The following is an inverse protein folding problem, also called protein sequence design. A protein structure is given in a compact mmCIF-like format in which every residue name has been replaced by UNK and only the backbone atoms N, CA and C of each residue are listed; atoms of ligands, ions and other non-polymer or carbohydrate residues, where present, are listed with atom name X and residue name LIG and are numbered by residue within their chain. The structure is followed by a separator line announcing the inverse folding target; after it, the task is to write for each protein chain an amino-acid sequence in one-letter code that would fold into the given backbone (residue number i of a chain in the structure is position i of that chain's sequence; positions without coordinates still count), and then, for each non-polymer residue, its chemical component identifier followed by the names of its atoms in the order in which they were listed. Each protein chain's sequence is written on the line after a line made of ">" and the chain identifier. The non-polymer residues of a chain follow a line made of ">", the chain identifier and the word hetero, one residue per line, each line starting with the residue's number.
data_IF_492601195489
#
_entry.id   IF_492601195489
#
_cell.length_a   1.000
_cell.length_b   1.000
_cell.length_c   1.000
_cell.angle_alpha   90.00
_cell.angle_beta   90.00
_cell.angle_gamma   90.00
#
_symmetry.space_group_name_H-M   'P 1'
#
loop_
_entity.id
_entity.type
_entity.pdbx_description
1 polymer ?
#
# COMPACT_ATOMS: atom_id res chain seq x y z
N UNK A 1 28.79 24.00 26.56
CA UNK A 1 27.17 24.40 26.77
C UNK A 1 26.95 25.51 25.48
N UNK A 2 26.27 25.59 24.89
CA UNK A 2 26.10 27.08 24.38
C UNK A 2 24.76 27.63 25.40
N UNK A 3 25.22 28.82 25.91
CA UNK A 3 24.24 29.50 26.13
C UNK A 3 22.62 30.03 25.85
N UNK A 4 22.75 29.51 24.51
CA UNK A 4 21.38 29.53 23.60
C UNK A 4 20.35 28.37 23.73
N UNK A 5 20.07 27.47 23.99
CA UNK A 5 20.06 26.33 25.00
C UNK A 5 19.32 26.91 26.39
N UNK A 6 20.04 27.60 27.41
CA UNK A 6 19.87 27.86 28.23
C UNK A 6 18.80 29.13 28.09
N UNK A 7 18.26 29.76 27.42
CA UNK A 7 17.76 31.11 26.95
C UNK A 7 16.61 30.43 26.61
N UNK A 8 16.48 29.59 25.76
CA UNK A 8 15.05 29.10 25.21
C UNK A 8 15.26 27.32 25.60
N UNK A 9 14.70 27.05 26.62
CA UNK A 9 14.62 26.05 26.98
C UNK A 9 13.36 25.21 25.51
N UNK A 10 12.40 25.72 25.20
CA UNK A 10 11.48 25.31 24.16
C UNK A 10 12.01 24.85 22.72
N UNK A 11 13.31 25.52 22.51
CA UNK A 11 13.82 25.26 21.21
C UNK A 11 14.57 24.14 21.06
N UNK A 12 14.93 23.55 22.13
CA UNK A 12 15.03 22.21 22.82
C UNK A 12 14.38 20.83 22.17
N UNK A 13 13.18 21.42 23.16
CA UNK A 13 11.53 20.78 22.33
C UNK A 13 11.31 20.17 21.82
N UNK A 14 11.15 21.68 20.53
CA UNK A 14 10.88 21.59 19.33
C UNK A 14 11.73 20.91 18.16
N UNK A 15 13.30 21.37 18.67
CA UNK A 15 13.99 20.42 17.47
C UNK A 15 13.60 19.36 17.53
N UNK A 16 13.45 18.92 19.04
CA UNK A 16 13.74 16.99 19.14
C UNK A 16 12.60 16.79 18.63
N UNK A 17 11.25 16.98 18.71
CA UNK A 17 9.50 17.09 18.46
C UNK A 17 9.70 17.02 16.77
N UNK A 18 10.55 18.41 16.46
CA UNK A 18 10.52 18.24 14.62
C UNK A 18 11.19 17.06 14.22
N UNK A 19 12.35 16.78 14.87
CA UNK A 19 13.03 15.30 14.62
C UNK A 19 12.27 14.47 14.38
N UNK A 20 11.81 13.94 15.40
CA UNK A 20 10.67 12.95 15.72
C UNK A 20 9.49 12.86 15.01
N UNK A 21 8.97 13.91 14.33
CA UNK A 21 7.98 13.71 13.47
C UNK A 21 7.89 13.75 12.15
N UNK A 22 9.71 14.12 11.39
CA UNK A 22 9.86 13.66 10.45
C UNK A 22 10.71 12.18 10.24
N UNK A 23 10.86 12.40 11.33
CA UNK A 23 11.17 10.18 11.18
C UNK A 23 9.53 9.23 11.23
N UNK A 24 8.73 9.87 12.07
CA UNK A 24 7.42 9.33 12.18
C UNK A 24 6.67 9.19 10.63
N UNK A 25 6.94 10.11 10.13
CA UNK A 25 6.57 10.55 8.54
C UNK A 25 7.54 9.53 7.92
N UNK A 26 8.36 9.36 8.20
CA UNK A 26 9.50 8.98 7.05
C UNK A 26 9.04 7.22 7.10
N UNK A 27 9.17 6.79 8.22
CA UNK A 27 8.47 5.72 8.49
C UNK A 27 7.45 5.17 8.23
N UNK A 28 6.24 5.77 8.27
CA UNK A 28 5.13 5.83 7.76
C UNK A 28 5.31 5.33 6.48
N UNK A 29 5.30 6.57 5.46
CA UNK A 29 5.75 6.37 4.25
C UNK A 29 6.47 5.09 3.90
N UNK A 30 7.52 5.06 4.03
CA UNK A 30 8.34 3.98 4.25
C UNK A 30 7.75 2.51 4.21
N UNK A 31 7.10 2.52 5.09
CA UNK A 31 6.91 1.33 5.41
C UNK A 31 5.34 0.76 5.16
N UNK A 32 4.63 1.97 4.88
CA UNK A 32 3.52 1.74 4.26
C UNK A 32 3.69 1.26 2.19
N UNK A 33 4.47 1.99 1.67
CA UNK A 33 4.42 1.96 0.16
C UNK A 33 5.46 0.68 0.07
N UNK A 34 5.76 -0.19 0.67
CA UNK A 34 6.69 -1.60 0.67
C UNK A 34 5.56 -2.88 0.46
N UNK A 35 4.14 -2.53 1.62
CA UNK A 35 3.51 -3.42 1.61
C UNK A 35 2.44 -3.97 -0.40
N UNK A 36 2.91 -3.22 -1.49
CA UNK A 36 2.04 -3.15 -2.86
C UNK A 36 2.52 -4.36 -3.80
N UNK A 37 3.25 -5.21 -3.36
CA UNK A 37 4.07 -5.99 -4.45
C UNK A 37 3.86 -7.51 -4.26
N UNK A 38 2.61 -7.82 -3.68
CA UNK A 38 2.26 -9.25 -4.01
C UNK A 38 0.82 -9.01 -4.80
N UNK A 39 0.75 -8.59 -6.04
CA UNK A 39 -0.37 -8.90 -7.14
C UNK A 39 -0.25 -10.29 -7.14
N UNK A 40 -2.15 -10.22 -6.63
CA UNK A 40 -2.51 -11.83 -6.42
C UNK A 40 -2.13 -12.59 -7.69
N UNK A 41 -2.02 -13.60 -7.45
CA UNK A 41 -1.43 -14.63 -8.67
C UNK A 41 -2.80 -14.24 -9.90
N UNK A 42 -2.46 -13.58 -10.95
CA UNK A 42 -3.50 -13.13 -12.06
C UNK A 42 -4.16 -14.85 -12.07
N UNK A 43 -5.10 -14.63 -12.51
CA UNK A 43 -6.27 -16.05 -12.92
C UNK A 43 -5.58 -16.82 -13.90
N UNK A 44 -5.47 -18.20 -13.91
CA UNK A 44 -4.92 -19.32 -14.49
C UNK A 44 -4.87 -18.52 -16.10
N UNK A 45 -3.64 -18.34 -16.84
CA UNK A 45 -3.64 -17.95 -18.14
C UNK A 45 -5.06 -19.06 -18.64
N UNK A 46 -5.22 -18.06 -19.67
CA UNK A 46 -6.73 -18.63 -20.44
C UNK A 46 -6.45 -19.87 -21.23
N UNK A 47 -5.52 -19.91 -21.53
CA UNK A 47 -4.74 -21.87 -21.78
C UNK A 47 -4.75 -23.03 -20.62
N UNK A 48 -5.13 -22.82 -19.46
CA UNK A 48 -5.39 -23.98 -18.63
C UNK A 48 -5.83 -24.67 -19.04
N UNK A 49 -5.51 -26.08 -19.46
CA UNK A 49 -6.25 -27.17 -19.90
C UNK A 49 -7.87 -27.38 -19.01
N UNK A 50 -7.63 -27.19 -17.95
CA UNK A 50 -9.46 -27.16 -17.11
C UNK A 50 -10.50 -26.36 -17.64
N UNK A 51 -9.84 -25.50 -18.84
CA UNK A 51 -10.68 -24.34 -19.18
C UNK A 51 -11.28 -24.90 -21.04
N UNK A 52 -10.29 -25.70 -21.40
CA UNK A 52 -10.30 -26.47 -22.62
C UNK A 52 -11.87 -27.13 -23.10
N UNK A 53 -12.53 -27.33 -22.09
CA UNK A 53 -13.98 -27.49 -21.86
C UNK A 53 -15.12 -26.50 -21.98
N UNK A 54 -15.19 -25.32 -21.69
CA UNK A 54 -15.76 -24.09 -21.42
C UNK A 54 -16.25 -23.68 -22.46
N UNK A 55 -16.75 -24.18 -23.95
CA UNK A 55 -17.09 -23.36 -24.99
C UNK A 55 -18.65 -21.85 -24.03
N UNK A 56 -18.16 -20.66 -24.97
CA UNK A 56 -19.15 -19.68 -24.78
C UNK A 56 -20.45 -20.09 -25.49
N UNK A 57 -21.10 -21.00 -24.71
CA UNK A 57 -22.66 -21.88 -25.53
C UNK A 57 -23.84 -22.05 -24.39
N UNK A 58 -23.82 -21.19 -23.28
CA UNK A 58 -25.03 -21.02 -22.55
C UNK A 58 -25.57 -19.82 -21.62
N UNK A 59 -25.82 -18.94 -22.39
CA UNK A 59 -26.98 -17.59 -21.86
C UNK A 59 -27.52 -17.32 -22.79
N UNK A 60 -28.02 -17.47 -24.35
CA UNK A 60 -28.91 -16.97 -25.07
C UNK A 60 -30.17 -18.35 -25.22
N UNK A 61 -30.63 -18.54 -24.19
CA UNK A 61 -31.94 -19.48 -24.45
C UNK A 61 -32.81 -18.84 -23.50
N UNK A 62 -33.38 -17.62 -23.97
CA UNK A 62 -34.58 -17.59 -23.40
C UNK A 62 -35.88 -18.45 -23.98
N UNK A 63 -37.02 -18.69 -23.00
CA UNK A 63 -37.67 -19.30 -23.26
C UNK A 63 -38.80 -19.24 -24.51
N UNK A 64 -39.07 -19.49 -24.72
CA UNK A 64 -40.69 -19.49 -26.14
C UNK A 64 -41.95 -18.50 -25.31
N UNK A 65 -42.18 -17.41 -26.16
CA UNK A 65 -43.14 -17.14 -26.00
C UNK A 65 -44.42 -17.53 -26.54
#
# INVERSE_FOLDING_TARGET
>A
MSQFFENHPTLLLAAEAGLALLLLIFIVVWTMGTAKKHPRPTRAPQDHPSRAGQSPQETDKAPDA
#
